data_IF_119569444544
#
_entry.id   IF_119569444544
#
_cell.length_a   1.000
_cell.length_b   1.000
_cell.length_c   1.000
_cell.angle_alpha   90.00
_cell.angle_beta   90.00
_cell.angle_gamma   90.00
#
_symmetry.space_group_name_H-M   'P 1'
#
loop_
_entity.id
_entity.type
_entity.pdbx_description
1 polymer ?
#
# COMPACT_ATOMS: atom_id res chain seq x y z
N UNK A 1 -37.68 -4.95 -25.70
CA UNK A 1 -38.01 -5.65 -24.05
C UNK A 1 -36.06 -5.57 -23.89
N UNK A 2 -35.36 -4.50 -23.75
CA UNK A 2 -34.10 -5.21 -23.34
C UNK A 2 -33.79 -5.48 -22.24
N UNK A 3 -33.27 -7.02 -22.02
CA UNK A 3 -33.16 -8.01 -20.69
C UNK A 3 -31.76 -6.71 -20.54
N UNK A 4 -32.05 -6.16 -19.65
CA UNK A 4 -30.89 -5.68 -18.55
C UNK A 4 -30.55 -6.95 -18.09
N UNK A 5 -29.01 -7.01 -19.03
CA UNK A 5 -28.08 -7.63 -18.57
C UNK A 5 -27.44 -7.14 -16.72
N UNK A 6 -27.44 -8.51 -16.49
CA UNK A 6 -27.04 -8.30 -14.81
C UNK A 6 -25.64 -7.57 -14.83
N UNK A 7 -25.74 -6.25 -14.20
CA UNK A 7 -24.40 -6.01 -13.61
C UNK A 7 -23.09 -6.62 -12.48
N UNK A 8 -22.51 -7.56 -12.94
CA UNK A 8 -21.45 -8.28 -11.56
C UNK A 8 -20.79 -7.17 -11.31
N UNK A 9 -20.17 -7.58 -10.01
CA UNK A 9 -19.11 -6.85 -9.38
C UNK A 9 -18.39 -7.48 -9.52
N UNK A 10 -17.01 -7.26 -9.76
CA UNK A 10 -15.51 -8.27 -9.59
C UNK A 10 -14.72 -7.73 -8.98
N UNK A 11 -13.78 -8.14 -7.64
CA UNK A 11 -13.06 -8.43 -7.24
C UNK A 11 -11.50 -8.23 -7.83
N UNK A 12 -10.79 -7.35 -7.45
CA UNK A 12 -9.24 -8.28 -8.15
C UNK A 12 -8.33 -7.91 -6.93
N UNK A 13 -7.05 -8.95 -6.68
CA UNK A 13 -6.40 -8.26 -6.36
C UNK A 13 -4.41 -8.04 -7.20
N UNK A 14 -4.40 -6.89 -6.75
CA UNK A 14 -3.25 -6.55 -7.50
C UNK A 14 -2.13 -6.46 -6.87
N UNK A 15 -0.57 -6.53 -7.31
CA UNK A 15 0.15 -6.83 -6.93
C UNK A 15 1.36 -5.39 -8.09
N UNK A 16 2.15 -4.84 -7.09
CA UNK A 16 2.38 -3.83 -8.18
C UNK A 16 3.96 -4.03 -7.51
N UNK A 17 5.22 -3.31 -8.35
CA UNK A 17 6.06 -2.53 -7.68
C UNK A 17 5.96 -1.06 -8.14
N UNK A 18 5.72 -0.37 -7.36
CA UNK A 18 5.69 1.00 -7.32
C UNK A 18 6.48 1.87 -7.59
N UNK A 19 7.92 1.90 -7.65
CA UNK A 19 9.09 2.93 -8.19
C UNK A 19 8.85 3.30 -9.66
N UNK A 20 8.44 2.86 -10.59
CA UNK A 20 8.33 3.76 -11.65
C UNK A 20 6.64 4.25 -11.85
N UNK A 21 5.97 4.28 -10.79
CA UNK A 21 5.00 4.89 -10.66
C UNK A 21 4.71 6.09 -9.80
N UNK A 22 4.14 7.15 -10.59
CA UNK A 22 3.45 8.53 -9.64
C UNK A 22 2.12 8.20 -8.64
N UNK A 23 2.76 6.79 -8.07
CA UNK A 23 1.29 6.41 -6.86
C UNK A 23 0.18 5.49 -7.83
N UNK A 24 -0.73 5.17 -7.24
CA UNK A 24 -1.92 4.28 -7.56
C UNK A 24 -3.27 5.56 -7.81
N UNK A 25 -3.49 6.81 -7.49
CA UNK A 25 -4.88 7.40 -7.86
C UNK A 25 -4.24 8.29 -9.32
N UNK A 26 -4.96 8.06 -10.78
CA UNK A 26 -5.29 8.67 -11.82
C UNK A 26 -4.64 10.22 -11.55
N UNK A 27 -3.73 10.73 -12.98
CA UNK A 27 -2.59 12.01 -12.45
C UNK A 27 -2.52 12.22 -13.64
N UNK A 28 -2.88 13.94 -14.19
CA UNK A 28 -2.44 13.98 -15.86
C UNK A 28 -1.19 13.65 -16.51
N UNK A 29 -0.50 13.14 -15.74
CA UNK A 29 0.81 12.43 -16.62
C UNK A 29 0.85 11.00 -17.17
N UNK A 30 -0.41 10.36 -16.37
CA UNK A 30 -0.82 8.92 -16.56
C UNK A 30 -0.33 8.04 -16.35
N UNK A 31 0.85 8.78 -15.44
CA UNK A 31 2.21 7.76 -15.09
C UNK A 31 1.69 6.99 -13.78
N UNK A 32 0.17 6.19 -13.51
CA UNK A 32 -0.65 5.95 -12.56
C UNK A 32 -0.37 4.20 -12.17
N UNK A 33 -0.65 3.67 -11.20
CA UNK A 33 -1.20 2.06 -11.52
C UNK A 33 -2.46 2.29 -12.03
N UNK A 34 -3.55 2.95 -11.55
CA UNK A 34 -4.27 3.13 -11.67
C UNK A 34 -4.77 3.41 -13.48
N UNK A 35 -4.01 4.30 -13.61
CA UNK A 35 -3.97 4.33 -15.34
C UNK A 35 -3.61 2.88 -16.23
N UNK A 36 -2.47 2.46 -15.59
CA UNK A 36 -2.54 1.33 -16.20
C UNK A 36 -3.46 0.33 -15.94
N UNK A 37 -3.87 -0.10 -15.52
CA UNK A 37 -4.93 -1.10 -15.09
C UNK A 37 -6.24 -0.94 -15.49
N UNK A 38 -6.71 0.27 -15.73
CA UNK A 38 -7.96 1.07 -16.31
C UNK A 38 -7.64 0.47 -17.51
N UNK A 39 -6.75 0.91 -18.12
CA UNK A 39 -6.17 0.70 -19.96
C UNK A 39 -5.79 -0.96 -20.24
N UNK A 40 -5.50 -1.60 -19.30
CA UNK A 40 -5.29 -3.17 -19.17
C UNK A 40 -7.13 -3.35 -19.72
N UNK A 41 -7.86 -3.14 -18.15
CA UNK A 41 -9.28 -3.26 -18.63
C UNK A 41 -9.82 -3.41 -19.78
N UNK A 42 -9.66 -1.84 -20.29
CA UNK A 42 -10.41 -1.78 -21.70
C UNK A 42 -9.80 -2.14 -22.78
N UNK A 43 -8.75 -2.59 -22.32
CA UNK A 43 -8.02 -2.95 -24.02
C UNK A 43 -8.81 -4.77 -24.03
N UNK A 44 -8.89 -5.76 -22.92
CA UNK A 44 -9.48 -6.54 -22.74
C UNK A 44 -11.09 -6.67 -22.54
N UNK A 45 -11.43 -5.63 -21.95
CA UNK A 45 -13.43 -5.85 -21.99
C UNK A 45 -14.04 -5.40 -23.62
N UNK A 46 -13.09 -4.67 -24.14
CA UNK A 46 -13.48 -2.96 -25.26
C UNK A 46 -14.02 -2.40 -24.76
N UNK A 47 -14.76 -2.27 -23.15
CA UNK A 47 -15.52 -1.03 -22.87
C UNK A 47 -14.51 -0.36 -21.64
N UNK A 48 -14.70 0.94 -21.03
CA UNK A 48 -13.98 1.66 -20.36
C UNK A 48 -14.85 1.45 -18.99
N UNK A 49 -13.74 0.82 -18.18
CA UNK A 49 -14.54 0.09 -16.57
C UNK A 49 -13.49 1.14 -15.49
N UNK A 50 -13.96 2.28 -15.10
CA UNK A 50 -13.42 2.72 -13.72
C UNK A 50 -13.55 1.32 -12.41
N UNK A 51 -12.06 1.54 -11.73
CA UNK A 51 -11.82 1.01 -10.47
C UNK A 51 -12.02 1.74 -9.44
N UNK A 52 -12.37 1.27 -8.29
CA UNK A 52 -12.31 1.77 -7.42
C UNK A 52 -11.59 0.75 -6.15
N UNK A 53 -10.30 1.47 -5.65
CA UNK A 53 -9.41 1.01 -4.25
C UNK A 53 -9.36 1.05 -3.20
N UNK A 54 -8.85 -0.13 -2.46
CA UNK A 54 -8.96 -0.38 -1.36
C UNK A 54 -8.50 0.86 -0.28
N UNK A 55 -7.34 1.07 -0.79
CA UNK A 55 -6.70 2.83 -0.92
C UNK A 55 -5.46 3.02 -1.62
N UNK A 56 -5.44 3.78 -1.51
CA UNK A 56 -4.34 4.56 -2.49
C UNK A 56 -2.83 4.13 -1.66
N UNK A 57 -1.94 4.40 -2.57
CA UNK A 57 -0.57 4.33 -2.20
C UNK A 57 0.16 5.13 -2.94
N UNK A 58 1.09 6.22 -2.32
CA UNK A 58 2.22 7.35 -3.23
C UNK A 58 2.66 6.99 -3.61
N UNK A 59 3.86 7.67 -4.46
CA UNK A 59 4.40 7.41 -5.62
C UNK A 59 5.92 6.89 -4.64
N UNK A 60 6.38 5.64 -5.59
CA UNK A 60 7.30 4.46 -5.48
C UNK A 60 6.64 3.92 -4.30
N UNK A 61 5.86 3.66 -3.65
CA UNK A 61 5.09 2.55 -2.88
C UNK A 61 4.66 1.36 -3.69
N UNK A 62 4.94 0.18 -3.12
CA UNK A 62 4.74 -1.29 -3.77
C UNK A 62 3.34 -1.27 -2.66
N UNK A 63 2.88 -2.48 -3.45
CA UNK A 63 1.71 -3.09 -2.79
C UNK A 63 1.95 -4.21 -3.09
N UNK A 64 1.80 -5.40 -2.42
CA UNK A 64 1.88 -6.76 -2.42
C UNK A 64 0.06 -7.15 -2.74
N UNK A 65 -0.53 -7.20 -2.33
CA UNK A 65 -2.17 -7.04 -2.45
C UNK A 65 -2.55 -5.64 -2.90
N UNK A 66 -3.26 -4.97 -3.32
CA UNK A 66 -4.03 -4.23 -3.24
C UNK A 66 -5.33 -4.74 -4.31
N UNK A 67 -6.59 -4.42 -2.93
CA UNK A 67 -8.01 -4.76 -3.42
C UNK A 67 -8.50 -3.72 -4.46
N UNK A 68 -9.21 -4.02 -5.40
CA UNK A 68 -10.06 -2.99 -6.02
C UNK A 68 -11.20 -3.89 -6.47
N UNK A 69 -12.51 -3.18 -6.91
CA UNK A 69 -13.65 -3.78 -7.64
C UNK A 69 -14.07 -2.84 -8.34
N UNK A 70 -15.05 -3.41 -9.77
CA UNK A 70 -15.14 -2.80 -10.75
C UNK A 70 -16.90 -3.16 -10.95
N UNK A 71 -17.54 -3.11 -11.61
CA UNK A 71 -18.75 -2.95 -12.04
C UNK A 71 -18.86 -3.44 -13.51
N UNK A 72 -19.35 -4.95 -13.77
CA UNK A 72 -19.06 -5.18 -15.41
C UNK A 72 -20.63 -5.89 -16.10
N UNK A 73 -20.84 -5.91 -17.32
CA UNK A 73 -21.61 -6.74 -17.59
C UNK A 73 -21.27 -8.15 -17.98
N UNK A 74 -19.41 -8.33 -18.13
CA UNK A 74 -19.45 -9.57 -18.73
C UNK A 74 -19.24 -10.28 -17.99
N UNK A 75 -19.70 -11.56 -18.30
CA UNK A 75 -19.79 -13.14 -17.73
C UNK A 75 -18.68 -13.60 -18.10
N UNK A 76 -17.80 -14.00 -17.00
CA UNK A 76 -16.06 -14.77 -17.47
C UNK A 76 -15.90 -15.18 -16.69
N UNK A 77 -15.28 -15.89 -16.54
CA UNK A 77 -14.66 -16.73 -15.44
C UNK A 77 -13.16 -16.22 -14.32
N UNK A 78 -13.24 -16.47 -13.02
CA UNK A 78 -12.66 -15.29 -12.61
C UNK A 78 -10.86 -15.40 -13.26
N UNK A 79 -10.36 -17.07 -13.51
CA UNK A 79 -9.27 -17.03 -14.29
C UNK A 79 -9.01 -15.98 -15.54
N UNK A 80 -9.90 -15.86 -15.85
CA UNK A 80 -9.86 -15.47 -17.50
C UNK A 80 -9.42 -14.05 -17.37
N UNK A 81 -10.06 -13.35 -16.10
CA UNK A 81 -9.94 -12.35 -15.71
C UNK A 81 -8.31 -11.92 -15.03
N UNK A 82 -8.03 -13.02 -14.61
CA UNK A 82 -6.05 -12.63 -14.28
C UNK A 82 -5.25 -12.67 -15.49
N UNK A 83 -5.32 -13.98 -16.27
CA UNK A 83 -4.77 -14.10 -17.83
C UNK A 83 -5.31 -12.81 -18.55
N UNK A 84 -6.07 -12.65 -18.81
CA UNK A 84 -6.38 -11.69 -20.25
C UNK A 84 -6.06 -10.05 -19.48
N UNK A 85 -6.51 -9.85 -18.16
CA UNK A 85 -5.46 -8.69 -17.42
C UNK A 85 -3.86 -8.65 -17.55
N UNK A 86 -3.65 -9.49 -17.46
CA UNK A 86 -1.93 -9.69 -17.13
C UNK A 86 -1.17 -9.50 -18.53
N UNK A 87 -1.99 -9.83 -19.71
CA UNK A 87 -1.98 -9.98 -20.70
C UNK A 87 -1.49 -8.58 -21.74
N UNK A 88 -1.87 -7.64 -20.97
CA UNK A 88 -1.70 -6.18 -21.23
C UNK A 88 -1.15 -4.90 -20.08
N UNK A 89 -0.81 -6.00 -18.96
CA UNK A 89 -0.26 -4.57 -17.67
C UNK A 89 1.08 -5.31 -18.25
N UNK A 90 2.14 -4.01 -17.67
CA UNK A 90 3.38 -3.81 -17.75
C UNK A 90 4.14 -4.87 -16.75
N UNK A 91 5.08 -5.90 -17.00
CA UNK A 91 5.68 -6.06 -15.95
C UNK A 91 5.50 -5.90 -14.53
N UNK A 92 5.80 -4.48 -14.62
CA UNK A 92 5.67 -4.04 -12.77
C UNK A 92 3.90 -3.82 -12.10
N UNK A 93 3.59 -5.24 -12.85
CA UNK A 93 2.09 -4.61 -12.44
C UNK A 93 1.00 -6.16 -13.28
N UNK A 94 0.60 -6.90 -11.61
CA UNK A 94 0.06 -8.02 -12.04
C UNK A 94 -1.21 -8.24 -11.46
N UNK A 95 -2.57 -8.59 -12.18
CA UNK A 95 -3.42 -9.35 -11.41
C UNK A 95 -3.14 -10.53 -10.61
N UNK A 96 -3.31 -10.86 -9.51
CA UNK A 96 -2.73 -11.91 -8.75
C UNK A 96 -4.31 -13.00 -8.40
N UNK A 97 -5.38 -12.48 -8.25
CA UNK A 97 -6.71 -13.22 -8.11
C UNK A 97 -7.98 -12.20 -8.69
N UNK A 98 -8.92 -13.05 -8.89
CA UNK A 98 -10.04 -12.37 -9.55
C UNK A 98 -11.65 -13.25 -8.90
N UNK A 99 -12.63 -12.59 -8.40
CA UNK A 99 -13.67 -13.02 -7.50
C UNK A 99 -14.54 -12.28 -7.91
N UNK A 100 -15.32 -12.86 -8.14
CA UNK A 100 -17.32 -12.60 -8.09
C UNK A 100 -17.41 -12.27 -6.96
N UNK A 101 -18.51 -10.62 -6.76
CA UNK A 101 -18.45 -10.76 -5.34
C UNK A 101 -19.88 -9.65 -5.04
N UNK A 102 -20.48 -10.06 -3.62
CA UNK A 102 -21.94 -9.37 -3.78
C UNK A 102 -21.45 -8.02 -3.95
N UNK A 103 -22.90 -7.39 -4.38
CA UNK A 103 -23.13 -5.49 -4.99
C UNK A 103 -22.89 -5.13 -3.89
N UNK A 104 -23.14 -5.13 -2.63
CA UNK A 104 -22.94 -4.40 -1.09
C UNK A 104 -21.36 -4.33 -1.13
N UNK A 105 -20.36 -5.56 -1.65
CA UNK A 105 -19.07 -5.06 -1.24
C UNK A 105 -18.48 -4.13 -2.02
N UNK A 106 -17.53 -3.20 -1.29
CA UNK A 106 -16.54 -2.48 -1.49
C UNK A 106 -15.44 -2.40 -1.32
N UNK A 107 -14.30 -2.21 -2.18
CA UNK A 107 -13.45 -2.26 -1.95
C UNK A 107 -12.59 -0.90 -0.45
N UNK A 108 -13.40 -0.39 -0.64
CA UNK A 108 -12.86 0.65 0.25
C UNK A 108 -13.75 0.69 1.72
N UNK A 109 -14.82 0.56 1.57
CA UNK A 109 -15.46 0.76 3.00
C UNK A 109 -15.72 -1.10 3.76
N UNK A 110 -16.04 -2.08 2.70
CA UNK A 110 -15.60 -3.09 3.12
C UNK A 110 -14.17 -3.72 3.69
N UNK A 111 -13.39 -2.97 3.79
CA UNK A 111 -11.91 -3.10 4.31
C UNK A 111 -12.07 -3.41 5.77
N UNK A 112 -11.79 -4.43 6.28
CA UNK A 112 -11.67 -3.92 7.76
C UNK A 112 -10.19 -3.83 8.50
N UNK A 113 -9.07 -3.74 7.76
CA UNK A 113 -7.77 -3.38 8.19
C UNK A 113 -6.99 -3.44 6.61
N UNK A 114 -5.83 -2.28 7.07
CA UNK A 114 -4.63 -2.41 5.98
C UNK A 114 -3.67 -2.83 7.25
N UNK A 115 -2.72 -3.65 6.27
CA UNK A 115 -0.97 -4.20 6.73
C UNK A 115 -0.43 -3.25 5.82
N UNK A 116 0.56 -2.44 6.27
CA UNK A 116 1.75 -2.03 5.48
C UNK A 116 3.19 -2.65 6.34
N UNK A 117 4.22 -2.82 5.42
CA UNK A 117 5.30 -3.29 5.98
C UNK A 117 6.19 -2.07 5.21
N UNK A 118 7.72 -2.02 6.34
CA UNK A 118 8.22 -0.90 5.73
C UNK A 118 9.69 -1.60 6.46
N UNK A 119 10.50 -2.19 5.23
CA UNK A 119 11.76 -2.35 5.79
C UNK A 119 13.24 -1.85 5.43
N UNK A 120 13.64 -1.82 6.84
CA UNK A 120 14.93 -0.92 6.94
C UNK A 120 16.45 -1.80 6.48
N UNK A 121 16.90 -1.74 5.58
CA UNK A 121 18.70 -2.38 5.47
C UNK A 121 19.40 -1.45 6.78
N UNK A 122 20.11 -1.77 7.64
CA UNK A 122 21.01 -1.73 8.20
C UNK A 122 22.36 -2.45 8.24
N UNK A 123 22.88 -1.78 7.52
CA UNK A 123 24.52 -2.21 7.66
C UNK A 123 25.13 -1.05 6.87
N UNK A 124 26.76 -0.97 7.32
CA UNK A 124 27.31 0.29 7.05
C UNK A 124 27.57 0.92 5.85
N UNK A 125 27.32 -0.45 4.87
CA UNK A 125 27.58 0.11 3.25
C UNK A 125 25.94 -0.58 3.19
N UNK A 126 25.44 0.45 2.11
CA UNK A 126 24.71 0.28 0.84
C UNK A 126 24.44 -0.77 0.29
N UNK A 127 23.02 -1.57 -0.05
CA UNK A 127 23.31 -2.63 -0.98
C UNK A 127 22.63 -2.27 -2.14
N UNK A 128 23.08 -2.56 -3.52
CA UNK A 128 22.80 -1.64 -4.68
C UNK A 128 21.75 -2.47 -5.15
N UNK A 129 21.84 -3.99 -5.14
CA UNK A 129 20.64 -5.00 -4.92
C UNK A 129 18.96 -4.54 -4.16
N UNK A 130 19.44 -3.72 -3.19
CA UNK A 130 17.74 -3.53 -2.79
C UNK A 130 17.71 -2.21 -2.82
N UNK A 131 18.65 -1.30 -3.63
CA UNK A 131 18.24 -0.14 -4.03
C UNK A 131 16.77 0.03 -4.47
N UNK A 132 16.33 1.61 -3.96
CA UNK A 132 14.67 1.55 -4.37
C UNK A 132 13.77 0.61 -3.73
N UNK A 133 14.08 -0.47 -2.81
CA UNK A 133 13.21 -1.51 -2.35
C UNK A 133 12.50 -1.36 -0.83
N UNK A 134 13.96 -0.79 -0.09
CA UNK A 134 13.90 -0.81 1.38
C UNK A 134 14.83 0.44 1.70
N UNK A 135 14.38 0.65 3.31
CA UNK A 135 15.51 2.03 3.47
C UNK A 135 16.33 1.73 3.83
N UNK A 136 17.69 2.85 3.99
CA UNK A 136 18.72 2.48 4.17
C UNK A 136 19.33 2.96 5.44
N UNK A 137 20.11 2.61 6.36
CA UNK A 137 21.16 3.59 7.26
C UNK A 137 22.26 2.35 7.85
N UNK A 138 23.07 3.25 7.89
CA UNK A 138 24.44 2.80 7.95
C UNK A 138 24.79 2.93 9.73
N UNK A 139 24.08 3.70 10.30
CA UNK A 139 23.85 3.55 12.49
C UNK A 139 23.19 2.60 12.56
N UNK A 140 23.53 1.75 13.57
CA UNK A 140 23.66 0.55 14.79
C UNK A 140 22.21 0.82 14.98
N UNK A 141 21.67 -0.52 14.70
CA UNK A 141 20.14 -0.28 15.38
C UNK A 141 20.55 -1.62 16.27
N UNK A 142 19.57 -1.03 17.20
CA UNK A 142 18.92 -2.24 18.42
C UNK A 142 17.43 -2.64 18.60
N UNK A 143 17.16 -4.16 18.25
CA UNK A 143 16.08 -4.34 18.26
C UNK A 143 15.08 -4.25 19.20
N UNK A 144 15.46 -4.58 20.43
CA UNK A 144 14.60 -4.26 21.93
C UNK A 144 13.80 -2.86 22.04
N UNK A 145 14.96 -1.74 22.38
CA UNK A 145 14.72 -0.66 22.17
C UNK A 145 13.66 0.07 21.31
N UNK A 146 13.97 -0.60 20.24
CA UNK A 146 12.88 -0.21 19.13
C UNK A 146 11.41 -1.00 19.42
N UNK A 147 11.20 -2.19 19.77
CA UNK A 147 9.93 -2.82 20.16
C UNK A 147 9.76 -2.57 21.66
N UNK A 148 10.57 -1.75 22.03
CA UNK A 148 9.74 -1.06 23.52
C UNK A 148 9.20 0.11 22.95
N UNK A 149 9.80 1.18 22.30
CA UNK A 149 9.51 2.25 21.89
C UNK A 149 8.16 1.90 20.99
N UNK A 150 7.95 1.03 20.23
CA UNK A 150 6.90 0.94 19.50
C UNK A 150 5.16 0.90 20.12
N UNK A 151 5.55 0.12 21.52
CA UNK A 151 4.46 0.08 22.14
C UNK A 151 3.57 1.27 22.50
N UNK A 152 4.26 2.30 22.48
CA UNK A 152 3.91 3.72 23.03
C UNK A 152 3.31 4.48 21.61
N UNK A 153 3.06 3.60 20.64
CA UNK A 153 2.16 4.30 19.81
C UNK A 153 0.73 3.60 19.19
N UNK A 154 0.79 2.27 19.98
CA UNK A 154 -0.36 1.03 20.60
C UNK A 154 -1.91 2.32 20.76
N UNK A 155 -2.86 2.04 20.22
CA UNK A 155 -3.92 2.87 20.61
C UNK A 155 -4.30 4.06 20.33
N UNK A 156 -5.41 4.67 20.71
CA UNK A 156 -5.57 5.97 20.14
C UNK A 156 -4.85 6.74 20.27
N UNK A 157 -3.91 7.41 19.09
CA UNK A 157 -3.01 8.82 19.32
C UNK A 157 -3.38 10.03 18.41
N UNK A 158 -2.94 11.20 18.33
CA UNK A 158 -2.99 12.03 17.60
C UNK A 158 -1.99 11.65 16.85
N UNK A 159 -1.43 11.91 15.77
CA UNK A 159 -0.39 11.64 15.02
C UNK A 159 -0.17 13.34 13.67
N UNK A 160 -0.32 13.92 14.61
CA UNK A 160 -0.62 15.34 13.91
C UNK A 160 1.45 16.19 13.26
N UNK A 161 2.15 15.38 14.34
CA UNK A 161 3.26 15.46 14.06
C UNK A 161 4.20 14.75 12.98
N UNK A 162 3.43 13.79 12.84
CA UNK A 162 3.60 12.84 11.40
C UNK A 162 2.55 12.79 10.28
N UNK A 163 1.90 13.58 10.27
CA UNK A 163 1.56 14.35 8.56
C UNK A 163 2.41 15.15 8.06
N UNK A 164 1.64 14.38 6.50
CA UNK A 164 2.40 15.28 5.31
C UNK A 164 1.41 16.49 5.19
N UNK A 165 2.08 17.27 5.08
CA UNK A 165 1.31 18.52 4.95
C UNK A 165 0.22 18.90 3.74
N UNK A 166 -0.05 17.98 2.82
CA UNK A 166 -0.83 17.58 1.91
C UNK A 166 -1.78 16.61 2.43
N UNK A 167 -1.86 16.09 3.51
CA UNK A 167 -2.71 14.89 3.71
C UNK A 167 -3.96 15.63 3.80
N UNK A 168 -5.25 15.08 2.94
CA UNK A 168 -6.54 15.50 3.44
C UNK A 168 -7.49 14.72 4.26
N UNK A 169 -6.55 14.03 5.46
CA UNK A 169 -7.62 13.16 5.97
C UNK A 169 -8.35 14.02 7.41
N UNK A 170 -9.58 13.67 7.46
CA UNK A 170 -10.15 14.67 8.02
C UNK A 170 -9.48 14.59 9.93
N UNK A 171 -9.46 13.98 10.37
CA UNK A 171 -8.67 13.43 11.50
C UNK A 171 -7.06 13.49 11.17
N UNK A 172 -6.70 13.60 12.31
CA UNK A 172 -5.19 13.75 12.94
C UNK A 172 -5.04 12.34 13.79
N UNK A 173 -5.97 12.13 14.37
CA UNK A 173 -6.36 11.28 15.44
C UNK A 173 -6.73 9.72 14.96
N UNK A 174 -5.70 8.85 15.10
CA UNK A 174 -5.56 7.26 14.56
C UNK A 174 -5.63 6.02 15.15
N UNK A 175 -5.82 5.29 15.54
CA UNK A 175 -5.44 4.20 16.19
C UNK A 175 -4.48 2.81 15.67
N UNK A 176 -3.57 2.71 15.90
CA UNK A 176 -2.85 1.63 15.94
C UNK A 176 -2.83 0.36 16.77
N UNK A 177 -3.58 -0.75 15.68
CA UNK A 177 -3.48 -2.10 16.93
C UNK A 177 -2.58 -2.77 16.36
N UNK A 178 -2.05 -2.61 15.88
CA UNK A 178 -0.54 -3.77 15.72
C UNK A 178 0.30 -3.06 15.47
N UNK A 179 1.70 -3.32 16.09
CA UNK A 179 3.30 -2.59 15.53
C UNK A 179 4.22 -3.89 15.48
N UNK A 180 4.74 -4.55 14.88
CA UNK A 180 5.74 -5.67 14.89
C UNK A 180 7.03 -5.24 14.31
N UNK A 181 8.28 -5.83 14.83
CA UNK A 181 9.35 -5.27 14.37
C UNK A 181 10.30 -6.40 14.54
N UNK A 182 10.31 -6.83 13.13
CA UNK A 182 11.52 -7.81 13.32
C UNK A 182 12.74 -7.69 12.74
N UNK A 183 14.01 -8.52 13.30
CA UNK A 183 15.05 -8.43 12.81
C UNK A 183 15.57 -9.65 11.18
N UNK A 184 15.76 -9.56 10.59
CA UNK A 184 16.58 -10.94 9.83
C UNK A 184 17.79 -10.51 8.94
N UNK A 185 18.77 -11.13 9.82
CA UNK A 185 19.65 -10.40 9.36
C UNK A 185 20.31 -8.85 9.15
N UNK A 186 20.81 -8.29 8.54
CA UNK A 186 20.67 -6.90 8.40
C UNK A 186 19.44 -6.19 7.88
N UNK A 187 18.15 -6.84 7.74
CA UNK A 187 17.34 -6.46 7.49
C UNK A 187 16.07 -6.12 8.45
N UNK A 188 15.80 -5.09 8.92
CA UNK A 188 14.66 -4.51 10.14
C UNK A 188 13.19 -4.59 9.69
N UNK A 189 12.11 -5.30 9.50
CA UNK A 189 11.29 -5.24 9.19
C UNK A 189 10.07 -4.88 10.33
N UNK A 190 9.89 -3.61 10.01
CA UNK A 190 8.14 -3.28 10.83
C UNK A 190 6.64 -3.72 9.93
N UNK A 191 6.02 -4.47 10.61
CA UNK A 191 4.71 -4.37 10.37
C UNK A 191 3.69 -3.24 11.20
N UNK A 192 3.07 -3.22 10.34
CA UNK A 192 1.75 -2.22 11.50
C UNK A 192 -0.07 -1.74 10.51
N UNK A 193 -0.40 -2.64 11.61
CA UNK A 193 -1.98 -2.94 11.16
C UNK A 193 -2.97 -1.59 11.99
N UNK A 194 -3.54 -1.48 11.00
CA UNK A 194 -4.49 -0.32 11.27
C UNK A 194 -5.60 -0.30 10.50
N UNK A 195 -7.06 -0.11 11.78
CA UNK A 195 -8.13 -0.27 10.90
C UNK A 195 -8.39 0.76 9.62
N UNK A 196 -9.29 0.19 8.80
CA UNK A 196 -9.69 1.20 7.84
C UNK A 196 -9.96 2.39 7.81
N UNK A 197 -10.44 2.88 9.09
CA UNK A 197 -10.97 4.64 9.04
C UNK A 197 -9.76 5.13 10.03
N UNK A 198 -9.35 6.08 10.04
CA UNK A 198 -8.79 6.82 7.87
C UNK A 198 -7.18 6.51 7.91
N UNK A 199 -7.13 7.15 6.68
CA UNK A 199 -5.86 7.16 6.41
C UNK A 199 -4.49 7.48 6.53
N UNK A 200 -4.02 6.30 7.23
CA UNK A 200 -2.72 6.65 7.46
C UNK A 200 -1.20 6.40 6.13
N UNK A 201 -0.87 7.08 6.02
CA UNK A 201 -0.26 7.68 4.18
C UNK A 201 1.21 6.99 4.87
N UNK A 202 1.90 6.22 3.84
CA UNK A 202 3.38 5.82 4.05
C UNK A 202 4.40 7.02 4.56
N UNK A 203 4.39 8.28 4.22
CA UNK A 203 5.00 9.11 4.48
C UNK A 203 5.19 8.78 6.13
N UNK A 204 3.95 8.56 6.92
CA UNK A 204 4.33 8.94 8.28
C UNK A 204 5.09 7.88 8.87
N UNK A 205 5.07 6.13 8.06
CA UNK A 205 6.09 5.76 8.86
C UNK A 205 7.95 5.85 8.43
N UNK A 206 8.16 6.38 7.38
CA UNK A 206 9.07 7.72 6.86
C UNK A 206 9.55 8.45 8.00
N UNK A 207 8.73 9.51 8.24
CA UNK A 207 8.35 10.91 9.05
C UNK A 207 8.94 9.93 10.39
N UNK A 208 8.46 9.32 11.24
CA UNK A 208 8.54 8.49 12.18
C UNK A 208 9.84 8.15 12.63
N UNK A 209 10.09 7.58 12.19
CA UNK A 209 11.22 7.01 11.71
C UNK A 209 12.47 8.07 12.01
N UNK A 210 12.49 8.84 11.01
CA UNK A 210 13.47 10.20 10.54
C UNK A 210 13.33 11.19 12.38
N UNK A 211 11.92 11.22 12.83
CA UNK A 211 12.15 12.23 14.44
C UNK A 211 12.36 11.42 14.97
N UNK A 212 12.57 9.76 15.42
CA UNK A 212 13.37 9.36 16.57
C UNK A 212 14.92 9.47 16.20
N UNK A 213 15.58 10.33 15.67
CA UNK A 213 16.56 9.85 15.20
C UNK A 213 17.09 10.86 15.76
N UNK A 214 16.37 11.93 16.27
CA UNK A 214 17.04 12.68 17.41
C UNK A 214 16.92 12.69 18.76
N UNK A 215 15.90 11.72 19.23
CA UNK A 215 15.37 11.51 20.36
C UNK A 215 15.98 10.47 21.01
N UNK A 216 17.54 9.74 20.38
CA UNK A 216 18.34 8.50 20.86
C UNK A 216 19.53 9.99 21.65
N UNK A 217 19.66 9.86 22.71
CA UNK A 217 20.61 10.79 23.73
C UNK A 217 21.90 9.99 23.38
N UNK A 218 22.83 11.18 23.08
CA UNK A 218 24.50 11.27 22.25
C UNK A 218 24.56 10.38 23.97
N UNK A 219 25.08 9.28 24.38
CA UNK A 219 26.23 9.02 24.90
C UNK A 219 27.60 9.87 24.79
N UNK A 220 27.71 10.63 25.92
CA UNK A 220 29.25 11.54 25.99
C UNK A 220 29.51 10.39 26.28
N UNK A 221 30.57 10.29 25.18
CA UNK A 221 32.23 9.87 25.35
C UNK A 221 32.73 10.32 26.86
N UNK A 222 32.83 9.62 27.79
CA UNK A 222 34.02 10.11 28.72
C UNK A 222 35.55 8.99 28.22
#
# INVERSE_FOLDING_TARGET
MECGKDLKRIALGIQYDGAPWSGWQTQPNGRTVQDRLQAAIAAFTKVGISVTCAGRTDAGVHAIEQVVHLDTELEREPISWVRGLNSFLPPSIAVRWACEVPRDFHARSSARARCYKYVLYNHPIRSPLQHGKVGWTFRPLELEPMRQAAQYLLGEHDFSAFRAAACQAFTPVKTMHEIHIEQRGSLFIFTLRCPCRPRIQNQSARRWWRSRRRAVPRRSRR
#
